data_IF_500260949016
#
_entry.id   IF_500260949016
#
_cell.length_a   1.000
_cell.length_b   1.000
_cell.length_c   1.000
_cell.angle_alpha   90.00
_cell.angle_beta   90.00
_cell.angle_gamma   90.00
#
_symmetry.space_group_name_H-M   'P 1'
#
loop_
_entity.id
_entity.type
_entity.pdbx_description
1 polymer ?
#
# COMPACT_ATOMS: atom_id res chain seq x y z
N UNK A 1 -60.05 57.44 23.98
CA UNK A 1 -59.76 57.20 22.58
C UNK A 1 -57.79 56.41 22.16
N UNK A 2 -58.15 55.02 22.33
CA UNK A 2 -57.05 54.42 21.60
C UNK A 2 -57.25 54.32 20.39
N UNK A 3 -56.37 55.17 19.91
CA UNK A 3 -55.67 55.46 18.10
C UNK A 3 -54.19 55.18 18.22
N UNK A 4 -54.02 53.82 18.45
CA UNK A 4 -52.56 53.89 17.58
C UNK A 4 -52.26 52.95 16.18
N UNK A 5 -51.80 53.94 16.10
CA UNK A 5 -51.59 53.64 13.81
C UNK A 5 -51.48 52.90 13.58
N UNK A 6 -52.24 51.78 12.68
CA UNK A 6 -52.05 50.53 11.86
C UNK A 6 -50.34 50.70 10.96
N UNK A 7 -50.07 51.88 11.31
CA UNK A 7 -48.40 52.59 10.37
C UNK A 7 -47.22 51.73 10.90
N UNK A 8 -47.36 51.25 12.62
CA UNK A 8 -46.06 50.93 12.85
C UNK A 8 -46.53 49.39 12.76
N UNK A 9 -47.60 48.64 12.77
CA UNK A 9 -47.38 46.99 12.71
C UNK A 9 -47.09 46.97 10.95
N UNK A 10 -47.21 48.03 9.89
CA UNK A 10 -47.00 47.33 8.61
C UNK A 10 -45.30 47.66 8.57
N UNK A 11 -44.74 48.72 8.70
CA UNK A 11 -43.24 49.06 9.15
C UNK A 11 -42.92 47.98 9.39
N UNK A 12 -43.11 47.55 10.71
CA UNK A 12 -42.58 46.38 11.42
C UNK A 12 -42.86 45.08 10.51
N UNK A 13 -43.81 44.78 9.74
CA UNK A 13 -43.82 43.32 9.26
C UNK A 13 -42.97 43.75 7.34
N UNK A 14 -42.92 45.04 6.92
CA UNK A 14 -41.79 45.28 6.00
C UNK A 14 -40.69 45.12 6.50
N UNK A 15 -40.07 45.48 7.71
CA UNK A 15 -39.13 44.99 8.13
C UNK A 15 -38.67 43.53 8.48
N UNK A 16 -39.53 43.07 9.16
CA UNK A 16 -39.25 41.21 9.18
C UNK A 16 -39.07 40.76 7.29
N UNK A 17 -39.71 41.27 6.91
CA UNK A 17 -39.83 40.63 5.42
C UNK A 17 -38.33 40.89 4.57
N UNK A 18 -38.24 41.94 5.02
CA UNK A 18 -36.71 42.48 4.27
C UNK A 18 -35.41 41.80 5.07
N UNK A 19 -35.52 41.61 6.22
CA UNK A 19 -34.68 41.08 7.11
C UNK A 19 -34.45 39.43 6.58
N UNK A 20 -35.70 38.81 6.35
CA UNK A 20 -36.00 37.40 5.53
C UNK A 20 -35.87 36.53 4.30
N UNK A 21 -35.97 38.31 3.59
CA UNK A 21 -34.95 37.78 2.40
C UNK A 21 -34.09 38.17 2.01
N UNK A 22 -33.29 39.54 2.99
CA UNK A 22 -31.83 39.48 3.02
C UNK A 22 -31.37 37.88 3.61
N UNK A 23 -31.98 37.36 4.53
CA UNK A 23 -31.50 36.20 4.72
C UNK A 23 -31.37 35.11 4.16
N UNK A 24 -32.38 34.90 3.41
CA UNK A 24 -32.82 34.13 1.95
C UNK A 24 -31.87 34.43 0.86
N UNK A 25 -31.38 35.58 0.63
CA UNK A 25 -30.74 35.67 -0.78
C UNK A 25 -29.11 35.96 0.10
N UNK A 26 -28.98 35.67 1.44
CA UNK A 26 -27.70 35.22 1.67
C UNK A 26 -27.53 33.80 1.98
N UNK A 27 -28.08 33.11 2.21
CA UNK A 27 -28.46 31.51 2.52
C UNK A 27 -28.06 30.59 0.96
N UNK A 28 -29.20 31.60 -0.21
CA UNK A 28 -28.85 31.50 -1.92
C UNK A 28 -27.45 31.43 -2.14
N UNK A 29 -26.63 32.44 -1.92
CA UNK A 29 -25.55 32.88 -2.24
C UNK A 29 -24.10 32.06 -1.81
N UNK A 30 -24.53 31.39 -0.76
CA UNK A 30 -23.36 30.98 0.30
C UNK A 30 -23.39 29.11 -0.32
N UNK A 31 -24.82 28.68 -1.55
CA UNK A 31 -25.24 27.31 -1.77
C UNK A 31 -24.10 27.20 -2.80
N UNK A 32 -23.14 27.60 -3.23
CA UNK A 32 -22.14 27.76 -4.24
C UNK A 32 -21.46 26.17 -3.65
N UNK A 33 -22.26 25.36 -3.54
CA UNK A 33 -21.47 24.16 -3.49
C UNK A 33 -20.32 23.98 -4.75
N UNK A 34 -19.19 24.44 -4.11
CA UNK A 34 -18.14 24.18 -5.32
C UNK A 34 -18.36 22.85 -5.87
N UNK A 35 -18.93 22.57 -6.82
CA UNK A 35 -18.57 20.94 -7.59
C UNK A 35 -17.70 21.15 -8.01
N UNK A 36 -16.47 21.14 -7.32
CA UNK A 36 -15.48 20.15 -8.17
C UNK A 36 -15.69 19.24 -9.23
N UNK A 37 -16.02 20.15 -10.49
CA UNK A 37 -16.00 19.33 -11.80
C UNK A 37 -14.31 19.06 -12.21
N UNK A 38 -14.23 17.89 -11.73
CA UNK A 38 -13.11 17.33 -12.30
C UNK A 38 -12.52 18.02 -13.73
N UNK A 39 -11.93 19.28 -14.11
CA UNK A 39 -12.05 19.03 -15.09
C UNK A 39 -11.13 18.27 -16.00
N UNK A 40 -11.61 17.05 -16.91
CA UNK A 40 -10.94 16.19 -17.35
C UNK A 40 -9.82 17.04 -18.61
N UNK A 41 -8.52 17.21 -18.14
CA UNK A 41 -7.88 17.57 -18.81
C UNK A 41 -7.15 16.03 -19.46
N UNK A 42 -7.38 15.99 -21.08
CA UNK A 42 -6.99 15.10 -21.72
C UNK A 42 -5.75 14.45 -21.49
N UNK A 43 -5.51 13.14 -21.62
CA UNK A 43 -3.24 13.27 -21.07
C UNK A 43 -3.25 13.54 -21.82
N UNK A 44 -2.26 14.26 -21.62
CA UNK A 44 -1.10 14.98 -22.40
C UNK A 44 -0.93 13.81 -23.77
N UNK A 45 -0.71 13.82 -24.76
CA UNK A 45 0.23 13.03 -26.11
C UNK A 45 1.07 12.72 -25.86
N UNK A 46 2.07 12.16 -26.59
CA UNK A 46 3.42 12.05 -26.24
C UNK A 46 3.57 11.54 -27.66
N UNK A 47 4.40 12.07 -28.05
CA UNK A 47 4.92 10.95 -29.13
C UNK A 47 6.53 10.43 -28.64
N UNK A 48 6.24 9.34 -28.55
CA UNK A 48 7.53 8.27 -28.52
C UNK A 48 8.81 7.75 -28.86
N UNK A 49 8.42 8.68 -30.18
CA UNK A 49 10.08 8.86 -30.76
C UNK A 49 10.69 7.87 -30.69
N UNK A 50 10.21 6.28 -30.47
CA UNK A 50 11.10 5.26 -30.83
C UNK A 50 10.97 4.58 -28.97
N UNK A 51 10.57 5.20 -28.15
CA UNK A 51 10.70 4.95 -26.77
C UNK A 51 9.76 3.60 -26.34
N UNK A 52 10.65 2.61 -25.80
CA UNK A 52 9.86 1.21 -25.45
C UNK A 52 9.43 1.52 -24.05
N UNK A 53 7.96 0.71 -24.09
CA UNK A 53 7.43 1.06 -23.05
C UNK A 53 6.87 -0.38 -22.19
N UNK A 54 7.15 -0.76 -20.34
CA UNK A 54 6.39 -1.79 -19.98
C UNK A 54 5.38 -1.26 -18.62
N UNK A 55 4.56 -2.29 -18.51
CA UNK A 55 3.14 -1.90 -17.62
C UNK A 55 2.69 -3.85 -17.43
N UNK A 56 2.11 -2.98 -16.56
CA UNK A 56 1.80 -4.35 -15.14
C UNK A 56 0.02 -4.30 -14.98
N UNK A 57 -0.27 -5.11 -14.16
CA UNK A 57 -1.49 -4.99 -13.09
C UNK A 57 -1.46 -5.58 -11.53
N UNK A 58 -1.48 -4.62 -10.98
CA UNK A 58 -1.16 -4.78 -9.54
C UNK A 58 -2.61 -5.71 -9.64
N UNK A 59 -2.68 -6.66 -8.05
CA UNK A 59 -3.75 -6.97 -7.45
C UNK A 59 -3.11 -7.63 -5.97
N UNK A 60 -3.93 -7.62 -5.14
CA UNK A 60 -3.69 -8.43 -3.54
C UNK A 60 -3.94 -7.21 -2.70
N UNK A 61 -2.87 -7.76 -1.60
CA UNK A 61 -2.88 -6.58 -0.83
C UNK A 61 -1.34 -5.85 -1.32
N UNK A 62 -1.33 -4.61 -0.27
CA UNK A 62 -0.20 -3.79 -1.12
C UNK A 62 0.92 -4.76 -0.83
N UNK A 63 1.19 -5.45 0.33
CA UNK A 63 2.71 -5.93 -0.15
C UNK A 63 3.16 -7.15 -1.13
N UNK A 64 1.71 -7.56 -1.37
CA UNK A 64 2.05 -8.46 -2.97
C UNK A 64 2.04 -6.79 -4.02
N UNK A 65 1.68 -6.67 -4.16
CA UNK A 65 1.39 -5.29 -5.18
C UNK A 65 3.17 -5.05 -4.89
N UNK A 66 3.72 -4.46 -4.41
CA UNK A 66 5.40 -3.75 -3.75
C UNK A 66 5.78 -4.64 -4.70
N UNK A 67 5.86 -6.68 -4.55
CA UNK A 67 6.99 -7.16 -5.14
C UNK A 67 6.39 -7.24 -6.68
N UNK A 68 5.35 -6.87 -7.21
CA UNK A 68 5.12 -6.93 -8.57
C UNK A 68 5.87 -5.40 -8.98
N UNK A 69 5.53 -4.36 -8.33
CA UNK A 69 6.50 -3.29 -8.47
C UNK A 69 7.95 -3.56 -8.56
N UNK A 70 8.52 -4.59 -7.80
CA UNK A 70 9.98 -4.71 -7.82
C UNK A 70 10.41 -5.44 -8.91
N UNK A 71 9.41 -6.45 -9.57
CA UNK A 71 9.58 -7.37 -10.28
C UNK A 71 9.37 -6.40 -11.52
N UNK A 72 8.22 -5.63 -11.39
CA UNK A 72 8.23 -4.38 -13.07
C UNK A 72 9.43 -3.62 -13.10
N UNK A 73 10.03 -2.99 -11.84
CA UNK A 73 11.15 -2.47 -12.39
C UNK A 73 12.69 -2.91 -12.63
N UNK A 74 12.69 -4.49 -12.17
CA UNK A 74 13.83 -5.37 -13.03
C UNK A 74 13.48 -5.71 -13.96
N UNK A 75 12.22 -5.83 -14.55
CA UNK A 75 12.17 -5.91 -15.97
C UNK A 75 12.49 -4.85 -16.44
N UNK A 76 11.80 -3.36 -16.28
CA UNK A 76 12.04 -1.97 -17.10
C UNK A 76 13.14 -1.95 -17.33
N UNK A 77 14.06 -2.73 -16.18
CA UNK A 77 15.72 -2.04 -16.20
C UNK A 77 16.01 -3.28 -17.39
N UNK A 78 16.30 -4.34 -17.14
CA UNK A 78 16.61 -5.62 -18.19
C UNK A 78 16.10 -5.06 -19.68
N UNK A 79 15.24 -4.26 -19.87
CA UNK A 79 14.60 -4.45 -20.95
C UNK A 79 14.65 -2.77 -21.60
N UNK A 80 15.48 -2.40 -21.04
CA UNK A 80 15.44 -0.67 -21.40
C UNK A 80 14.73 0.09 -21.81
N UNK A 81 13.30 -0.28 -20.44
CA UNK A 81 11.88 -0.05 -21.26
C UNK A 81 11.64 1.19 -20.02
N UNK A 82 10.80 2.12 -20.68
CA UNK A 82 10.08 2.89 -19.98
C UNK A 82 8.73 2.27 -18.95
N UNK A 83 8.58 2.55 -17.22
CA UNK A 83 7.88 1.89 -16.71
C UNK A 83 6.47 2.50 -16.24
N UNK A 84 5.13 2.10 -17.14
CA UNK A 84 4.07 2.92 -16.72
C UNK A 84 3.44 1.85 -15.32
N UNK A 85 3.34 2.95 -14.53
CA UNK A 85 3.38 2.18 -13.31
C UNK A 85 2.01 2.48 -12.71
N UNK A 86 0.92 1.30 -12.51
CA UNK A 86 -0.64 1.52 -11.63
C UNK A 86 -0.08 1.74 -10.46
N UNK A 87 -1.67 2.75 -10.03
CA UNK A 87 -1.17 3.56 -8.68
C UNK A 87 -1.13 1.54 -7.91
N UNK A 88 -1.02 2.14 -6.45
CA UNK A 88 -0.77 1.25 -5.34
C UNK A 88 -2.08 1.51 -4.59
N UNK A 89 -2.59 -0.07 -4.64
CA UNK A 89 -4.20 -0.15 -3.94
C UNK A 89 -3.77 -0.51 -2.46
N UNK A 90 -4.23 0.38 -1.50
CA UNK A 90 -4.74 0.11 -0.20
C UNK A 90 -5.70 -0.14 0.60
N UNK A 91 -5.91 -1.02 1.62
CA UNK A 91 -6.52 -1.88 1.57
C UNK A 91 -6.95 -3.18 0.92
N UNK A 92 -8.44 -3.95 0.79
CA UNK A 92 -8.48 -5.09 0.43
C UNK A 92 -9.33 -4.65 -0.98
N UNK A 93 -8.66 -5.02 -2.51
CA UNK A 93 -8.67 -5.49 -3.62
C UNK A 93 -8.48 -7.10 -3.86
N UNK A 94 -9.28 -7.66 -5.15
CA UNK A 94 -9.25 -9.06 -5.21
C UNK A 94 -7.54 -9.82 -5.97
N UNK A 95 -7.56 -10.80 -5.77
CA UNK A 95 -6.15 -11.21 -6.01
C UNK A 95 -6.39 -11.85 -7.10
N UNK A 96 -5.15 -12.19 -8.00
CA UNK A 96 -4.93 -12.61 -9.70
C UNK A 96 -6.33 -13.14 -9.75
N UNK A 97 -6.37 -12.71 -11.15
CA UNK A 97 -7.58 -13.03 -12.41
C UNK A 97 -6.84 -13.59 -13.41
N UNK A 98 -7.20 -14.89 -14.20
CA UNK A 98 -7.03 -15.07 -15.34
C UNK A 98 -7.36 -13.91 -16.19
N UNK A 99 -6.89 -13.93 -17.56
CA UNK A 99 -6.73 -12.91 -18.85
C UNK A 99 -7.50 -11.48 -18.69
N UNK A 100 -8.73 -11.12 -19.39
CA UNK A 100 -8.77 -10.08 -19.06
C UNK A 100 -9.52 -9.17 -17.69
N UNK A 101 -9.89 -10.47 -17.07
CA UNK A 101 -11.28 -10.36 -16.05
C UNK A 101 -10.25 -9.75 -14.95
N UNK A 102 -8.73 -9.58 -14.41
CA UNK A 102 -7.86 -9.08 -13.90
C UNK A 102 -8.35 -7.48 -14.36
N UNK A 103 -8.04 -7.14 -15.49
CA UNK A 103 -7.74 -5.88 -16.51
C UNK A 103 -9.41 -5.13 -15.76
N UNK A 104 -10.45 -5.81 -16.37
CA UNK A 104 -11.65 -5.02 -16.36
C UNK A 104 -11.87 -4.75 -15.21
N UNK A 105 -11.81 -5.46 -13.97
CA UNK A 105 -11.74 -5.41 -12.34
C UNK A 105 -10.84 -3.97 -12.31
N UNK A 106 -9.70 -3.81 -12.46
CA UNK A 106 -9.17 -3.29 -12.07
C UNK A 106 -9.05 -1.51 -12.77
N UNK A 107 -9.72 -1.23 -14.06
CA UNK A 107 -10.42 -0.80 -15.05
C UNK A 107 -11.49 -0.35 -14.27
N UNK A 108 -12.64 -1.24 -13.74
CA UNK A 108 -13.97 -0.55 -12.99
C UNK A 108 -13.78 0.07 -11.63
N UNK A 109 -12.41 -0.21 -10.99
CA UNK A 109 -12.22 0.26 -9.82
C UNK A 109 -11.32 1.74 -9.68
N UNK A 110 -10.85 2.06 -11.18
CA UNK A 110 -9.99 3.25 -11.27
C UNK A 110 -10.79 4.32 -12.26
N UNK A 111 -12.12 3.64 -12.94
CA UNK A 111 -12.61 4.67 -13.02
C UNK A 111 -13.35 5.83 -12.47
N UNK A 112 -13.05 6.99 -12.92
CA UNK A 112 -13.83 8.30 -12.04
C UNK A 112 -15.27 8.50 -12.39
N UNK A 113 -15.58 7.71 -11.04
CA UNK A 113 -17.07 8.19 -11.25
C UNK A 113 -17.50 9.32 -9.97
N UNK A 114 -19.37 9.37 -10.96
CA UNK A 114 -19.54 10.80 -10.38
C UNK A 114 -20.17 11.23 -9.09
N UNK A 115 -20.00 9.57 -8.36
CA UNK A 115 -20.60 9.96 -6.32
C UNK A 115 -19.41 9.82 -6.02
N UNK A 116 -17.99 9.71 -6.05
CA UNK A 116 -16.79 10.14 -5.69
C UNK A 116 -17.09 11.29 -4.79
N UNK A 117 -17.37 12.00 -5.00
CA UNK A 117 -17.26 13.63 -4.53
C UNK A 117 -18.60 13.47 -3.37
N UNK A 118 -19.53 12.43 -3.44
CA UNK A 118 -21.02 12.40 -2.73
C UNK A 118 -21.17 11.49 -1.60
N UNK A 119 -20.35 10.54 -1.44
CA UNK A 119 -20.21 10.07 -0.47
C UNK A 119 -19.53 10.78 0.99
N UNK A 120 -20.10 11.17 1.58
CA UNK A 120 -19.70 11.85 2.92
C UNK A 120 -20.29 10.70 4.23
N UNK A 121 -19.68 10.58 5.45
CA UNK A 121 -19.79 9.89 6.19
C UNK A 121 -20.90 9.45 6.58
N UNK A 122 -22.02 10.84 6.62
CA UNK A 122 -23.67 10.62 6.87
C UNK A 122 -24.45 9.99 6.05
N UNK A 123 -24.17 9.26 4.10
CA UNK A 123 -24.71 8.77 3.54
C UNK A 123 -24.09 7.07 3.44
N UNK A 124 -23.53 6.66 4.58
CA UNK A 124 -23.26 5.10 4.63
C UNK A 124 -24.33 4.13 4.31
N UNK A 125 -25.17 4.29 3.48
CA UNK A 125 -25.64 3.01 3.01
C UNK A 125 -24.94 1.85 3.02
N UNK A 126 -25.02 0.78 3.97
CA UNK A 126 -24.49 -0.45 3.53
C UNK A 126 -24.22 -1.50 2.62
N UNK A 127 -25.70 -0.85 2.12
CA UNK A 127 -25.84 -1.05 0.44
C UNK A 127 -26.12 0.19 -0.06
N UNK A 128 -24.59 0.63 -1.39
CA UNK A 128 -25.16 1.40 -2.27
C UNK A 128 -23.20 1.73 -3.00
N UNK A 129 -23.11 2.33 -3.83
CA UNK A 129 -22.05 2.85 -4.06
C UNK A 129 -20.83 3.02 -3.66
N UNK A 130 -21.19 3.90 -2.52
CA UNK A 130 -20.38 3.88 -1.25
C UNK A 130 -19.02 3.18 -0.84
N UNK A 131 -19.97 2.14 -0.75
CA UNK A 131 -19.60 0.93 0.33
C UNK A 131 -17.76 0.49 -0.40
N UNK A 132 -18.26 0.73 -2.08
CA UNK A 132 -16.22 0.51 -2.28
C UNK A 132 -15.28 1.38 -1.60
N UNK A 133 -15.70 2.46 -1.36
CA UNK A 133 -14.67 3.08 -0.17
C UNK A 133 -14.16 2.90 0.72
N UNK A 134 -14.87 2.05 1.66
CA UNK A 134 -14.93 1.60 2.82
C UNK A 134 -13.36 0.66 2.39
N UNK A 135 -13.37 0.18 1.90
CA UNK A 135 -12.96 -1.69 1.27
C UNK A 135 -11.56 -0.82 1.11
N UNK A 136 -11.17 0.47 -0.08
CA UNK A 136 -9.89 0.41 -0.32
C UNK A 136 -9.69 1.97 -0.52
N UNK A 137 -8.62 2.65 -0.96
CA UNK A 137 -8.04 3.63 -1.60
C UNK A 137 -6.46 3.40 -2.68
N UNK A 138 -6.73 3.99 -3.40
CA UNK A 138 -5.17 4.22 -4.37
C UNK A 138 -4.57 6.05 -4.20
N UNK A 139 -3.13 4.62 -4.24
CA UNK A 139 -2.08 5.95 -4.23
C UNK A 139 -1.23 5.87 -5.28
N UNK A 140 -0.67 7.30 -5.81
CA UNK A 140 0.81 6.95 -6.38
C UNK A 140 1.99 6.59 -5.15
N UNK A 141 2.74 5.42 -5.97
CA UNK A 141 3.87 5.32 -5.14
C UNK A 141 4.67 5.80 -4.65
N UNK A 142 5.30 7.08 -5.28
CA UNK A 142 5.82 8.11 -4.77
C UNK A 142 5.66 8.70 -3.69
N UNK A 143 4.04 8.67 -2.98
CA UNK A 143 3.16 9.50 -1.80
C UNK A 143 4.21 7.98 -0.50
N UNK A 144 4.00 6.92 -0.64
CA UNK A 144 4.87 6.28 0.39
C UNK A 144 6.27 5.05 -0.12
N UNK A 145 6.88 6.26 -1.32
CA UNK A 145 8.43 5.79 -1.19
C UNK A 145 8.61 6.97 -1.82
N UNK A 146 9.71 8.12 -1.13
CA UNK A 146 9.74 9.29 -1.63
C UNK A 146 11.10 8.61 -2.68
N UNK A 147 12.05 8.00 -2.40
CA UNK A 147 13.13 7.39 -2.95
C UNK A 147 13.06 6.96 -4.20
N UNK A 148 11.75 6.00 -4.96
CA UNK A 148 11.42 5.71 -5.45
C UNK A 148 11.94 6.16 -7.60
N UNK A 149 12.52 7.11 -7.61
CA UNK A 149 12.79 8.43 -8.38
C UNK A 149 14.39 8.05 -8.51
N UNK A 150 14.74 7.51 -7.85
CA UNK A 150 16.17 7.34 -7.52
C UNK A 150 16.73 6.34 -7.72
N UNK A 151 15.95 5.29 -8.58
CA UNK A 151 15.78 3.85 -8.90
C UNK A 151 16.68 4.04 -10.27
N UNK A 152 16.77 4.51 -11.01
CA UNK A 152 17.78 4.98 -12.58
C UNK A 152 16.69 4.37 -13.45
N UNK A 153 15.27 3.81 -13.07
CA UNK A 153 14.74 3.54 -14.03
C UNK A 153 13.57 4.39 -14.69
N UNK A 154 13.29 4.96 -15.94
CA UNK A 154 12.36 5.91 -16.20
C UNK A 154 10.91 5.36 -15.92
N UNK A 155 10.35 6.14 -15.10
CA UNK A 155 9.07 6.06 -14.51
C UNK A 155 7.81 6.70 -14.90
N UNK A 156 6.71 6.30 -15.44
CA UNK A 156 6.06 7.32 -15.53
C UNK A 156 4.25 7.12 -14.95
N UNK A 157 4.16 7.27 -14.13
CA UNK A 157 2.72 6.99 -13.04
C UNK A 157 1.26 7.30 -13.92
N UNK A 158 0.15 6.12 -13.90
CA UNK A 158 -1.30 6.45 -14.25
C UNK A 158 -1.67 6.35 -13.09
N UNK A 159 -3.17 6.95 -13.09
CA UNK A 159 -3.78 7.15 -11.64
C UNK A 159 -5.31 6.07 -11.95
N UNK A 160 -5.67 6.11 -13.75
CA UNK A 160 -6.61 5.01 -14.10
C UNK A 160 -5.97 4.01 -14.51
N UNK A 161 -6.42 2.81 -14.34
CA UNK A 161 -5.72 1.51 -15.38
C UNK A 161 -6.82 1.10 -16.45
N UNK A 162 -6.93 1.69 -17.61
CA UNK A 162 -7.08 1.51 -18.69
C UNK A 162 -5.86 1.81 -20.36
N UNK A 163 -6.43 0.31 -21.05
CA UNK A 163 -5.06 -0.10 -21.68
C UNK A 163 -5.16 1.24 -22.97
N UNK A 164 -6.83 1.87 -23.26
CA UNK A 164 -7.36 2.47 -24.19
C UNK A 164 -6.66 3.91 -24.17
N UNK A 165 -6.79 4.18 -22.97
CA UNK A 165 -6.21 5.45 -21.95
C UNK A 165 -4.64 5.42 -22.37
N UNK A 166 -4.26 4.44 -22.16
CA UNK A 166 -2.71 4.12 -21.64
C UNK A 166 -1.88 4.52 -23.70
N UNK A 167 -2.73 3.69 -24.10
CA UNK A 167 -2.59 3.84 -25.62
C UNK A 167 -2.69 5.33 -26.43
N UNK A 168 -3.80 5.93 -26.11
CA UNK A 168 -3.66 6.83 -26.56
C UNK A 168 -3.38 8.08 -26.36
N UNK A 169 -2.58 7.74 -25.01
CA UNK A 169 -1.73 8.98 -24.14
C UNK A 169 0.02 8.51 -25.18
N UNK A 170 -0.29 7.92 -25.51
CA UNK A 170 1.49 7.12 -26.20
C UNK A 170 1.04 7.21 -27.51
N UNK A 171 -0.28 7.74 -28.07
CA UNK A 171 -0.34 7.44 -29.44
C UNK A 171 -0.25 6.05 -29.95
N UNK A 172 -0.53 5.02 -29.83
CA UNK A 172 0.00 3.58 -30.17
C UNK A 172 -1.16 2.89 -30.61
N UNK A 173 -1.02 2.53 -31.66
CA UNK A 173 -1.83 1.38 -32.67
C UNK A 173 -2.19 0.20 -31.41
N UNK A 174 -3.24 -0.31 -32.14
CA UNK A 174 -3.46 -2.00 -31.56
C UNK A 174 -2.00 -3.36 -31.81
N UNK A 175 -1.73 -2.79 -32.51
CA UNK A 175 -0.86 -3.86 -33.58
C UNK A 175 0.67 -3.35 -32.59
N UNK A 176 1.22 -2.11 -32.52
CA UNK A 176 2.03 -1.87 -31.01
C UNK A 176 2.42 -2.03 -29.80
N UNK A 177 1.34 -2.97 -29.27
CA UNK A 177 1.01 -3.91 -28.15
C UNK A 177 1.21 -5.30 -28.09
N UNK A 178 2.21 -5.38 -27.36
CA UNK A 178 2.36 -7.26 -27.19
C UNK A 178 1.34 -7.05 -25.77
N UNK A 179 0.03 -8.13 -25.47
CA UNK A 179 -0.31 -8.18 -24.58
C UNK A 179 -0.34 -9.74 -24.08
N UNK A 180 0.61 -9.76 -23.07
CA UNK A 180 0.66 -11.24 -22.66
C UNK A 180 -0.76 -12.04 -21.03
N UNK A 181 -0.92 -12.89 -22.04
CA UNK A 181 -2.21 -13.68 -21.25
C UNK A 181 -2.00 -14.82 -20.68
N UNK A 182 -1.65 -14.42 -19.18
CA UNK A 182 -1.77 -15.58 -18.06
C UNK A 182 -3.16 -16.28 -17.80
N UNK A 183 -2.77 -17.78 -17.66
CA UNK A 183 -3.46 -18.48 -17.27
C UNK A 183 -3.64 -19.07 -15.79
N UNK A 184 -2.67 -18.63 -15.27
CA UNK A 184 -2.34 -19.06 -13.79
C UNK A 184 -1.40 -18.39 -13.34
N UNK A 185 -1.28 -17.96 -11.82
CA UNK A 185 -0.72 -16.88 -11.74
C UNK A 185 0.90 -17.09 -11.09
N UNK A 186 1.64 -18.76 -11.42
CA UNK A 186 3.06 -19.07 -12.04
C UNK A 186 2.66 -19.49 -13.29
N UNK A 187 2.53 -18.75 -13.91
CA UNK A 187 2.56 -19.28 -15.32
C UNK A 187 4.04 -19.22 -16.05
N UNK A 188 4.79 -17.96 -15.85
CA UNK A 188 5.93 -17.58 -16.30
C UNK A 188 7.14 -17.07 -15.32
N UNK A 189 8.22 -18.01 -14.97
CA UNK A 189 9.43 -17.03 -14.48
C UNK A 189 10.31 -16.50 -15.58
N UNK A 190 11.26 -15.44 -15.04
CA UNK A 190 12.24 -14.80 -16.13
C UNK A 190 13.84 -15.11 -15.28
N UNK A 191 14.29 -15.54 -15.85
CA UNK A 191 15.36 -16.21 -15.81
C UNK A 191 16.81 -15.52 -16.76
N UNK A 192 17.70 -14.47 -15.36
CA UNK A 192 18.57 -13.94 -15.81
C UNK A 192 20.09 -14.43 -16.68
N UNK A 193 20.35 -15.79 -16.43
CA UNK A 193 21.25 -16.63 -16.74
C UNK A 193 20.94 -16.69 -17.96
N UNK A 194 22.23 -17.77 -18.88
CA UNK A 194 22.33 -18.79 -20.06
C UNK A 194 21.11 -19.64 -20.00
N UNK A 195 20.07 -19.71 -20.52
CA UNK A 195 19.12 -21.01 -20.66
C UNK A 195 19.04 -21.94 -20.56
N UNK A 196 20.33 -22.54 -20.46
CA UNK A 196 20.74 -23.96 -19.75
C UNK A 196 20.99 -24.42 -18.66
N UNK A 197 21.08 -23.11 -17.78
CA UNK A 197 21.13 -22.75 -16.17
C UNK A 197 20.14 -22.47 -15.97
N UNK A 198 18.61 -22.12 -16.60
CA UNK A 198 17.63 -21.60 -15.79
C UNK A 198 16.63 -22.73 -15.35
N UNK A 199 16.55 -22.89 -14.00
CA UNK A 199 15.25 -23.72 -13.69
C UNK A 199 14.16 -23.08 -13.74
N UNK A 200 12.79 -24.05 -13.66
CA UNK A 200 11.66 -23.50 -13.45
C UNK A 200 11.26 -23.53 -11.84
N UNK A 201 11.71 -24.34 -11.34
CA UNK A 201 11.92 -23.71 -9.58
C UNK A 201 12.55 -22.66 -9.50
N UNK A 202 11.56 -21.62 -8.50
CA UNK A 202 12.35 -20.91 -7.87
C UNK A 202 12.35 -21.38 -6.46
N UNK A 203 13.93 -21.53 -6.25
CA UNK A 203 14.12 -22.26 -4.93
C UNK A 203 14.07 -21.07 -4.04
N UNK A 204 14.38 -19.59 -3.94
CA UNK A 204 13.38 -18.82 -2.74
C UNK A 204 12.17 -19.45 -2.05
N UNK A 205 11.69 -19.56 -3.08
CA UNK A 205 9.73 -19.88 -2.51
C UNK A 205 9.03 -21.44 -2.79
N UNK A 206 10.27 -22.15 -3.30
CA UNK A 206 10.06 -23.61 -3.63
C UNK A 206 8.94 -23.59 -4.83
N UNK A 207 8.14 -22.55 -5.09
CA UNK A 207 6.84 -22.57 -6.53
C UNK A 207 7.95 -22.77 -7.50
N UNK A 208 7.29 -23.54 -8.38
CA UNK A 208 7.48 -24.14 -10.02
C UNK A 208 6.61 -23.12 -10.82
N UNK A 209 6.97 -22.81 -11.67
CA UNK A 209 6.68 -22.00 -12.86
C UNK A 209 6.31 -23.19 -14.09
N UNK A 210 5.13 -22.55 -15.17
CA UNK A 210 5.08 -23.33 -16.31
C UNK A 210 6.09 -23.32 -17.32
N UNK A 211 6.93 -21.85 -17.67
CA UNK A 211 7.71 -21.56 -18.28
C UNK A 211 8.51 -20.63 -17.84
N UNK A 212 9.70 -20.88 -18.19
CA UNK A 212 10.88 -20.13 -18.10
C UNK A 212 11.31 -18.75 -19.36
N UNK A 213 11.33 -17.45 -19.15
CA UNK A 213 11.79 -17.02 -20.10
C UNK A 213 13.59 -16.39 -19.77
N UNK A 214 14.16 -16.04 -20.50
CA UNK A 214 15.15 -15.66 -20.15
C UNK A 214 15.03 -13.89 -20.91
N UNK A 215 16.06 -13.01 -20.26
CA UNK A 215 16.11 -11.99 -20.43
C UNK A 215 15.97 -11.87 -22.35
N UNK A 216 16.40 -12.20 -23.13
CA UNK A 216 16.61 -11.96 -24.90
C UNK A 216 15.37 -12.75 -25.05
N UNK A 217 14.64 -13.56 -24.30
CA UNK A 217 13.60 -13.84 -25.50
C UNK A 217 12.32 -12.24 -25.37
N UNK A 218 12.61 -11.72 -24.27
CA UNK A 218 11.58 -10.52 -23.60
C UNK A 218 12.08 -9.41 -24.92
N UNK A 219 13.60 -9.63 -24.49
CA UNK A 219 14.14 -8.48 -26.02
C UNK A 219 14.00 -8.64 -27.04
N UNK A 220 13.34 -9.60 -27.57
CA UNK A 220 12.99 -9.94 -28.81
C UNK A 220 11.45 -9.72 -29.10
N UNK A 221 11.03 -9.24 -28.08
CA UNK A 221 9.51 -8.63 -28.16
C UNK A 221 10.08 -7.41 -28.90
N UNK A 222 9.72 -7.01 -30.10
CA UNK A 222 9.86 -5.40 -30.20
C UNK A 222 8.77 -4.79 -30.65
N UNK A 223 7.73 -4.97 -29.59
CA UNK A 223 6.75 -4.05 -29.68
C UNK A 223 6.74 -2.49 -28.54
N UNK A 224 6.47 -1.48 -29.19
CA UNK A 224 6.59 -0.14 -28.22
C UNK A 224 5.73 -0.74 -27.07
N UNK A 225 5.06 -1.23 -26.44
CA UNK A 225 4.44 -1.25 -25.41
C UNK A 225 4.08 -2.98 -24.86
N UNK A 226 5.01 -3.07 -24.16
CA UNK A 226 4.56 -4.71 -23.45
C UNK A 226 3.64 -4.39 -22.32
N UNK A 227 2.45 -4.81 -22.72
CA UNK A 227 1.57 -5.24 -21.39
C UNK A 227 1.14 -6.60 -20.82
N UNK A 228 2.01 -6.74 -19.65
CA UNK A 228 1.65 -7.80 -18.93
C UNK A 228 0.48 -8.15 -17.86
N UNK A 229 0.36 -8.89 -17.32
CA UNK A 229 -0.47 -8.82 -16.41
C UNK A 229 -0.20 -9.13 -14.89
N UNK A 230 -0.84 -9.68 -13.99
CA UNK A 230 -0.07 -9.71 -12.68
C UNK A 230 1.21 -10.55 -12.79
N UNK A 231 2.10 -9.91 -12.46
CA UNK A 231 3.63 -9.77 -12.16
C UNK A 231 3.68 -10.70 -10.64
N UNK A 232 3.11 -11.39 -9.85
CA UNK A 232 3.55 -11.50 -8.58
C UNK A 232 4.15 -12.67 -8.51
N UNK A 233 5.02 -12.59 -7.55
CA UNK A 233 5.98 -13.77 -7.62
C UNK A 233 7.28 -13.15 -6.70
N UNK A 234 7.11 -13.66 -5.48
CA UNK A 234 8.90 -13.22 -4.98
C UNK A 234 9.85 -14.19 -5.44
N UNK A 235 10.86 -13.57 -6.16
CA UNK A 235 11.84 -13.77 -7.34
C UNK A 235 11.41 -14.17 -8.65
N UNK A 236 10.19 -13.52 -9.38
CA UNK A 236 9.11 -14.54 -10.60
C UNK A 236 10.28 -13.83 -11.45
N UNK A 237 11.09 -12.57 -10.99
CA UNK A 237 12.21 -11.46 -12.01
C UNK A 237 13.63 -12.31 -11.38
N UNK A 238 14.45 -12.98 -11.38
CA UNK A 238 15.54 -13.56 -11.10
C UNK A 238 16.46 -11.92 -11.01
N UNK A 239 17.56 -12.23 -10.49
CA UNK A 239 18.49 -10.73 -10.23
C UNK A 239 19.95 -12.16 -9.92
N UNK A 240 20.46 -12.79 -10.30
CA UNK A 240 21.56 -14.20 -10.37
C UNK A 240 22.55 -13.62 -10.83
N UNK A 241 22.64 -12.66 -11.83
CA UNK A 241 24.00 -12.16 -12.31
C UNK A 241 24.12 -11.17 -11.46
N UNK A 242 25.78 -10.72 -11.45
CA UNK A 242 26.54 -9.78 -10.04
C UNK A 242 25.80 -8.17 -11.09
N UNK A 243 25.30 -7.59 -11.87
CA UNK A 243 24.80 -6.46 -12.46
C UNK A 243 23.39 -6.10 -12.12
N UNK A 244 22.44 -7.27 -11.78
CA UNK A 244 21.09 -7.53 -11.74
C UNK A 244 21.02 -7.67 -10.60
N UNK A 245 21.60 -8.20 -9.46
CA UNK A 245 21.81 -8.50 -8.25
C UNK A 245 22.07 -6.57 -7.58
N UNK A 246 22.93 -6.35 -8.53
CA UNK A 246 23.02 -4.95 -7.50
C UNK A 246 21.81 -3.68 -8.03
N UNK A 247 21.12 -3.83 -9.28
CA UNK A 247 19.92 -3.04 -9.30
C UNK A 247 18.72 -3.28 -8.73
N UNK A 248 18.24 -4.65 -8.09
CA UNK A 248 17.91 -5.60 -6.95
C UNK A 248 17.72 -4.57 -5.74
N UNK A 249 19.41 -4.90 -5.52
CA UNK A 249 19.62 -4.23 -3.85
C UNK A 249 19.04 -3.09 -4.14
N UNK A 250 19.55 -2.36 -5.48
CA UNK A 250 19.48 -0.37 -5.35
C UNK A 250 17.62 -0.65 -5.44
N UNK A 251 16.95 -0.93 -6.25
CA UNK A 251 15.46 -1.12 -6.07
C UNK A 251 15.12 -1.51 -4.93
N UNK A 252 15.41 -2.58 -3.84
CA UNK A 252 14.83 -2.84 -2.46
C UNK A 252 15.07 -1.51 -1.78
N UNK A 253 16.47 -0.82 -1.62
CA UNK A 253 16.56 0.40 -0.83
C UNK A 253 15.91 1.63 -1.44
N UNK A 254 15.18 1.76 -2.32
CA UNK A 254 14.25 2.46 -2.53
C UNK A 254 12.87 2.18 -2.00
N UNK A 255 12.50 1.19 -2.15
CA UNK A 255 10.63 0.57 -1.91
C UNK A 255 10.75 0.48 -0.19
N UNK A 256 11.47 0.71 0.68
CA UNK A 256 11.34 1.52 2.11
C UNK A 256 10.11 2.30 2.13
N UNK A 257 9.16 2.23 2.87
CA UNK A 257 8.57 3.56 3.14
C UNK A 257 8.86 4.50 4.03
N UNK A 258 8.42 5.86 3.14
CA UNK A 258 8.94 7.11 3.09
C UNK A 258 7.85 8.09 3.24
N UNK A 259 7.38 8.77 4.26
CA UNK A 259 6.58 10.03 4.20
C UNK A 259 6.82 10.93 5.67
N UNK A 260 6.70 11.78 5.34
CA UNK A 260 7.06 12.73 6.40
C UNK A 260 6.19 12.25 8.21
N UNK A 261 4.66 12.04 7.59
CA UNK A 261 3.89 11.39 8.77
C UNK A 261 3.91 10.26 9.19
N UNK A 262 4.09 9.76 8.47
CA UNK A 262 4.91 7.70 8.42
C UNK A 262 5.51 7.98 9.62
N UNK A 263 6.82 8.51 9.01
CA UNK A 263 8.11 8.64 9.92
C UNK A 263 8.11 9.38 11.29
N UNK A 264 7.10 10.49 11.28
CA UNK A 264 7.06 10.91 12.76
C UNK A 264 6.43 10.10 13.45
N UNK A 265 5.24 9.31 13.23
CA UNK A 265 4.52 8.57 13.78
C UNK A 265 5.12 7.35 14.08
N UNK A 266 5.95 6.61 13.47
CA UNK A 266 6.84 5.86 13.62
C UNK A 266 7.98 5.99 14.67
N UNK A 267 8.02 7.26 14.77
CA UNK A 267 9.46 8.01 15.82
C UNK A 267 8.72 7.76 17.01
N UNK A 268 7.89 8.89 17.01
CA UNK A 268 6.81 8.94 18.38
C UNK A 268 6.51 7.28 18.96
N UNK A 269 6.23 6.81 18.03
CA UNK A 269 5.97 5.04 18.90
C UNK A 269 7.26 4.24 19.13
N UNK A 270 8.45 4.61 18.56
CA UNK A 270 9.70 3.77 18.80
C UNK A 270 9.78 4.47 20.03
N UNK A 271 9.93 5.52 20.22
CA UNK A 271 10.22 6.20 21.23
C UNK A 271 10.13 6.02 22.78
N UNK A 272 8.44 5.34 22.76
CA UNK A 272 7.38 4.89 23.72
C UNK A 272 8.13 3.63 23.77
N UNK A 273 8.80 2.88 22.84
CA UNK A 273 9.38 1.74 22.98
C UNK A 273 10.73 1.77 23.37
N UNK A 274 11.35 2.47 23.99
CA UNK A 274 12.37 3.04 24.78
C UNK A 274 13.52 3.65 23.28
N UNK A 275 12.89 3.94 22.33
CA UNK A 275 13.71 4.62 21.14
C UNK A 275 14.23 3.34 19.98
N UNK A 276 14.54 4.13 19.00
CA UNK A 276 15.03 2.91 17.77
C UNK A 276 16.29 2.20 18.08
N UNK A 277 16.03 0.86 18.17
CA UNK A 277 16.88 -0.74 18.44
C UNK A 277 16.77 -0.86 19.88
N UNK A 278 16.30 -0.30 20.62
CA UNK A 278 15.52 -0.45 22.12
C UNK A 278 14.45 -1.82 22.60
N UNK A 279 13.90 -2.13 21.56
CA UNK A 279 12.71 -3.26 21.76
C UNK A 279 12.88 -4.48 21.05
N UNK A 280 12.47 -5.34 21.09
CA UNK A 280 12.00 -6.78 20.52
C UNK A 280 10.49 -6.61 19.33
N UNK A 281 10.52 -7.20 18.66
CA UNK A 281 9.65 -6.84 17.74
C UNK A 281 9.32 -8.72 16.97
N UNK A 282 7.71 -8.90 17.26
CA UNK A 282 7.92 -9.88 16.16
C UNK A 282 6.31 -9.99 15.20
N UNK A 283 6.59 -10.27 14.42
CA UNK A 283 4.72 -10.32 13.51
C UNK A 283 4.37 -11.31 13.38
N UNK A 284 2.52 -11.62 13.62
CA UNK A 284 2.38 -12.72 13.32
C UNK A 284 1.18 -12.08 12.80
N UNK A 285 0.98 -12.76 11.64
CA UNK A 285 -0.15 -13.19 10.57
C UNK A 285 -0.94 -14.23 11.56
N UNK A 286 -2.33 -13.82 10.91
CA UNK A 286 -3.47 -14.48 11.10
C UNK A 286 -4.61 -14.65 10.31
N UNK A 287 -4.58 -13.72 9.48
CA UNK A 287 -6.08 -13.22 8.53
C UNK A 287 -6.53 -13.88 7.52
N UNK A 288 -5.38 -14.68 7.01
CA UNK A 288 -5.93 -16.24 6.63
C UNK A 288 -5.98 -17.13 6.73
N UNK A 289 -6.65 -18.34 6.53
CA UNK A 289 -7.11 -19.72 7.17
C UNK A 289 -5.74 -20.04 6.94
N UNK A 290 -4.61 -20.04 5.80
CA UNK A 290 -3.75 -20.87 5.68
C UNK A 290 -2.83 -20.45 6.81
N UNK A 291 -2.65 -19.38 7.28
CA UNK A 291 -1.76 -18.73 8.56
C UNK A 291 -2.01 -19.67 9.90
N UNK A 292 -3.05 -19.47 10.12
CA UNK A 292 -3.80 -20.17 10.93
C UNK A 292 -3.41 -22.32 11.51
N UNK A 293 -3.37 -22.38 9.96
CA UNK A 293 -2.57 -24.20 10.14
C UNK A 293 -1.09 -23.51 10.94
N UNK A 294 -1.17 -24.57 11.78
CA UNK A 294 0.30 -24.79 12.85
C UNK A 294 0.56 -23.79 13.12
N UNK A 295 -0.28 -22.72 13.64
CA UNK A 295 -0.27 -21.37 14.03
C UNK A 295 0.73 -21.10 15.71
N UNK A 296 -0.05 -22.21 16.32
CA UNK A 296 0.89 -23.00 17.53
C UNK A 296 2.26 -23.09 17.65
N UNK A 297 2.49 -23.78 16.71
CA UNK A 297 4.35 -24.12 16.26
C UNK A 297 4.66 -23.26 16.06
N UNK A 298 4.39 -22.44 14.93
CA UNK A 298 5.36 -20.83 14.57
C UNK A 298 5.12 -20.14 15.71
N UNK A 299 4.31 -20.02 16.88
CA UNK A 299 3.80 -18.75 17.48
C UNK A 299 5.14 -19.19 18.71
N UNK A 300 5.07 -20.97 19.15
CA UNK A 300 6.22 -20.97 19.85
C UNK A 300 7.63 -20.94 19.47
N UNK A 301 7.83 -20.60 18.30
CA UNK A 301 9.11 -20.26 17.36
C UNK A 301 9.23 -19.00 17.79
N UNK A 302 8.44 -17.99 17.74
CA UNK A 302 8.29 -16.52 17.81
C UNK A 302 8.68 -16.00 19.16
N UNK A 303 7.80 -16.91 20.46
CA UNK A 303 8.33 -17.24 21.86
C UNK A 303 9.27 -17.24 22.24
N UNK A 304 10.31 -18.61 21.61
CA UNK A 304 11.67 -18.93 21.96
C UNK A 304 12.30 -18.06 21.38
N UNK A 305 12.36 -17.48 20.27
CA UNK A 305 12.86 -16.31 19.85
C UNK A 305 12.84 -14.83 21.04
N UNK A 306 11.91 -14.65 21.56
CA UNK A 306 11.45 -13.43 22.00
C UNK A 306 12.25 -14.23 23.46
N UNK A 307 12.18 -15.37 24.57
CA UNK A 307 12.95 -15.72 25.75
C UNK A 307 14.13 -15.61 25.09
N UNK A 308 14.96 -16.12 24.33
CA UNK A 308 16.36 -16.10 24.04
C UNK A 308 17.05 -14.86 23.90
N UNK A 309 16.48 -13.94 23.21
CA UNK A 309 17.09 -12.88 22.54
C UNK A 309 16.47 -11.37 24.19
N UNK A 310 15.73 -12.40 25.66
CA UNK A 310 16.00 -11.52 26.41
C UNK A 310 16.57 -12.30 27.55
N UNK A 311 17.27 -13.41 27.45
CA UNK A 311 18.00 -14.22 28.16
C UNK A 311 19.24 -13.52 28.95
N UNK A 312 19.15 -13.22 30.45
CA UNK A 312 20.10 -12.54 31.26
C UNK A 312 19.74 -11.03 31.41
N UNK A 313 18.55 -10.58 30.98
CA UNK A 313 18.05 -9.67 31.06
C UNK A 313 17.30 -9.89 32.98
N UNK A 314 17.49 -8.82 33.54
CA UNK A 314 15.68 -9.13 34.44
C UNK A 314 14.28 -8.73 34.22
N UNK A 315 14.12 -10.22 33.75
CA UNK A 315 12.33 -9.89 33.49
C UNK A 315 11.50 -10.19 34.61
N UNK A 316 11.87 -10.12 35.95
CA UNK A 316 10.82 -10.76 37.01
C UNK A 316 9.90 -9.33 37.10
N UNK A 317 9.82 -8.29 36.91
CA UNK A 317 8.53 -7.42 37.15
C UNK A 317 7.02 -8.02 36.43
N UNK A 318 6.26 -8.71 37.40
CA UNK A 318 4.77 -8.67 37.04
C UNK A 318 3.94 -7.26 36.45
N UNK A 319 5.02 -6.18 37.03
CA UNK A 319 4.54 -5.30 36.64
C UNK A 319 4.61 -4.27 35.53
N UNK A 320 3.72 -3.99 34.92
CA UNK A 320 4.55 -3.09 33.36
C UNK A 320 5.02 -1.80 33.96
N UNK A 321 5.95 -1.28 33.08
CA UNK A 321 6.71 -0.20 33.38
C UNK A 321 7.82 -0.32 34.19
N UNK A 322 8.30 -1.44 34.48
CA UNK A 322 9.58 -1.30 35.14
C UNK A 322 10.78 -2.66 34.49
N UNK A 323 10.07 -2.87 33.46
CA UNK A 323 11.41 -3.75 32.59
C UNK A 323 12.18 -3.03 31.78
N UNK A 324 13.25 -3.92 31.96
CA UNK A 324 14.48 -3.32 30.81
C UNK A 324 14.70 -3.49 29.76
N UNK A 325 13.17 -3.72 28.87
CA UNK A 325 13.03 -4.28 28.14
C UNK A 325 11.54 -3.71 27.54
N UNK A 326 11.17 -4.08 25.74
CA UNK A 326 9.85 -4.13 25.35
C UNK A 326 9.58 -4.81 24.37
N UNK A 327 8.88 -5.62 24.56
CA UNK A 327 7.82 -6.15 23.28
C UNK A 327 7.32 -5.84 22.47
N UNK A 328 6.80 -5.66 21.53
CA UNK A 328 6.54 -5.26 20.05
C UNK A 328 5.94 -5.94 19.19
N UNK A 329 4.43 -6.30 19.13
CA UNK A 329 3.76 -7.58 18.76
C UNK A 329 2.94 -6.88 17.56
N UNK A 330 3.41 -7.11 15.72
CA UNK A 330 3.06 -6.14 14.29
C UNK A 330 1.51 -8.01 14.68
N UNK A 331 0.51 -7.26 14.12
CA UNK A 331 -0.49 -8.36 13.73
C UNK A 331 -1.65 -7.85 13.34
N UNK A 332 -2.19 -8.78 12.47
CA UNK A 332 -3.59 -8.23 11.84
C UNK A 332 -4.79 -8.56 12.33
N UNK A 333 -4.64 -9.57 13.82
CA UNK A 333 -5.65 -9.96 14.61
C UNK A 333 -6.21 -8.11 15.57
N UNK A 334 -7.62 -7.84 15.16
CA UNK A 334 -8.56 -6.43 15.47
C UNK A 334 -8.47 -6.63 17.04
N UNK A 335 -8.05 -7.41 18.13
CA UNK A 335 -8.18 -8.05 19.39
C UNK A 335 -7.37 -8.57 19.70
N UNK A 336 -5.86 -8.42 19.52
CA UNK A 336 -4.79 -9.70 19.37
C UNK A 336 -4.77 -9.96 21.19
N UNK A 337 -4.89 -9.19 22.50
CA UNK A 337 -4.85 -9.87 23.68
C UNK A 337 -6.15 -10.33 24.20
N UNK A 338 -7.37 -11.02 23.43
CA UNK A 338 -8.49 -11.57 23.36
C UNK A 338 -8.44 -12.96 22.34
N UNK A 339 -7.70 -13.14 21.97
CA UNK A 339 -7.38 -14.03 20.78
C UNK A 339 -6.66 -15.28 21.28
N UNK A 340 -7.27 -16.37 21.27
CA UNK A 340 -7.38 -17.79 22.00
C UNK A 340 -5.75 -18.18 20.95
N UNK A 341 -5.70 -18.06 19.93
CA UNK A 341 -4.32 -18.32 19.16
C UNK A 341 -3.25 -17.56 20.11
N UNK A 342 -3.00 -16.60 20.90
CA UNK A 342 -2.15 -15.13 20.85
C UNK A 342 -2.25 -15.30 22.60
N UNK A 343 -2.82 -16.07 23.27
CA UNK A 343 -3.24 -16.11 24.85
C UNK A 343 -1.50 -16.80 25.31
N UNK A 344 -1.41 -17.61 24.45
CA UNK A 344 0.09 -18.23 25.24
C UNK A 344 1.27 -17.21 25.41
N UNK A 345 1.41 -16.26 24.27
CA UNK A 345 2.30 -15.18 23.59
C UNK A 345 2.21 -13.83 24.86
N UNK A 346 0.72 -13.50 25.24
CA UNK A 346 0.38 -12.37 26.08
C UNK A 346 0.29 -13.47 27.58
N UNK A 347 0.17 -14.68 27.86
CA UNK A 347 0.49 -15.20 29.19
C UNK A 347 1.79 -14.83 29.25
N UNK A 348 2.54 -15.40 28.58
CA UNK A 348 4.56 -15.37 28.94
C UNK A 348 4.87 -14.05 28.98
N UNK A 349 4.58 -12.91 28.18
CA UNK A 349 4.81 -11.56 28.06
C UNK A 349 3.69 -10.64 28.38
N UNK A 350 2.90 -10.19 29.50
CA UNK A 350 2.16 -9.57 29.66
C UNK A 350 2.22 -7.89 29.61
N UNK A 351 2.91 -7.65 29.24
CA UNK A 351 3.18 -6.36 29.19
C UNK A 351 4.13 -6.35 27.54
N UNK A 352 3.88 -6.66 26.55
CA UNK A 352 4.04 -7.06 25.45
C UNK A 352 3.28 -6.26 24.97
N UNK A 353 3.15 -5.07 23.91
CA UNK A 353 2.71 -3.74 22.94
C UNK A 353 2.26 -3.89 21.54
N UNK A 354 1.29 -3.49 21.25
CA UNK A 354 0.56 -3.95 20.29
C UNK A 354 0.58 -2.40 19.37
N UNK A 355 0.09 -2.42 18.05
CA UNK A 355 -0.36 -0.92 17.75
C UNK A 355 -1.49 -0.71 18.75
N UNK A 356 -2.47 -1.06 18.75
CA UNK A 356 -3.53 -0.67 19.37
C UNK A 356 -3.32 0.28 20.83
N UNK A 357 -2.30 0.14 21.55
CA UNK A 357 -1.52 0.95 22.49
C UNK A 357 -1.69 2.03 22.21
N UNK A 358 -1.22 2.21 20.91
CA UNK A 358 -0.46 3.99 20.31
C UNK A 358 -1.44 4.52 19.33
N UNK A 359 -2.76 4.16 19.90
CA UNK A 359 -3.72 4.75 18.88
C UNK A 359 -3.57 6.56 18.60
N UNK A 360 -3.44 7.31 20.04
CA UNK A 360 -3.49 8.79 19.81
C UNK A 360 -2.00 9.25 19.04
N UNK A 361 -1.12 8.09 19.04
CA UNK A 361 -0.49 8.86 17.95
C UNK A 361 -0.06 8.74 16.72
N UNK A 362 -1.39 8.38 16.11
CA UNK A 362 -1.45 8.35 14.35
C UNK A 362 -2.14 9.78 14.02
N UNK A 363 -2.83 10.36 15.07
CA UNK A 363 -2.91 12.03 14.20
C UNK A 363 -2.53 12.61 13.21
N UNK A 364 -0.81 12.42 12.77
CA UNK A 364 -0.11 13.10 12.25
C UNK A 364 -1.00 12.62 10.73
N UNK A 365 -1.54 11.35 10.79
CA UNK A 365 -1.79 10.74 9.22
C UNK A 365 -2.34 11.59 8.98
N UNK A 366 -3.53 12.12 9.54
CA UNK A 366 -4.52 13.37 9.18
C UNK A 366 -4.30 13.99 8.43
N UNK A 367 -2.76 14.06 7.81
CA UNK A 367 -2.05 15.09 7.38
C UNK A 367 -2.15 14.83 5.67
N UNK A 368 -1.94 13.62 5.80
CA UNK A 368 -1.33 12.60 4.25
C UNK A 368 -2.74 12.83 3.60
N UNK A 369 -3.93 12.43 4.01
CA UNK A 369 -5.32 12.24 3.38
C UNK A 369 -5.47 13.16 1.75
N UNK A 370 -4.93 14.46 2.00
CA UNK A 370 -5.52 15.00 0.24
C UNK A 370 -5.05 14.25 -0.48
N UNK A 371 -3.66 13.01 -0.79
CA UNK A 371 -3.09 12.73 -1.80
C UNK A 371 -3.80 11.46 -2.26
N UNK A 372 -4.42 11.10 -1.73
CA UNK A 372 -5.47 9.90 -1.75
C UNK A 372 -6.43 9.76 -2.97
N UNK A 373 -6.92 9.09 -3.47
CA UNK A 373 -8.16 8.33 -4.59
C UNK A 373 -9.01 7.55 -4.11
N UNK A 374 -10.39 7.55 -3.77
CA UNK A 374 -10.88 8.98 -4.29
C UNK A 374 -10.73 9.82 -2.60
N UNK A 375 -10.95 10.70 -2.61
CA UNK A 375 -10.46 11.80 -1.33
C UNK A 375 -11.76 11.04 -0.49
N UNK A 376 -11.08 10.99 1.38
CA UNK A 376 -11.67 10.45 2.09
C UNK A 376 -10.90 10.62 3.56
N UNK A 377 -12.35 10.71 4.83
CA UNK A 377 -11.60 10.88 6.11
C UNK A 377 -11.16 9.47 6.33
N UNK A 378 -10.73 8.87 5.96
CA UNK A 378 -11.00 7.47 7.21
C UNK A 378 -9.66 6.59 6.15
N UNK A 379 -8.40 7.13 5.77
CA UNK A 379 -7.87 6.68 5.31
C UNK A 379 -6.80 6.16 6.15
N UNK A 380 -6.70 6.62 7.05
CA UNK A 380 -5.87 6.51 8.16
C UNK A 380 -5.66 4.42 8.08
N UNK A 381 -6.62 4.23 8.37
CA UNK A 381 -6.89 2.41 8.93
C UNK A 381 -5.89 1.76 7.64
N UNK A 382 -5.92 2.39 6.40
CA UNK A 382 -5.40 1.61 5.30
C UNK A 382 -3.63 2.40 5.48
N UNK A 383 -3.14 2.91 5.97
CA UNK A 383 -1.86 3.60 6.61
C UNK A 383 -1.28 2.61 7.77
N UNK A 384 -2.02 2.02 8.62
CA UNK A 384 -2.04 1.22 9.96
C UNK A 384 -1.36 0.11 9.57
N UNK A 385 -1.00 -0.74 8.44
CA UNK A 385 -0.74 -2.21 8.20
C UNK A 385 1.14 -0.89 8.01
N UNK A 386 1.39 -0.60 7.49
CA UNK A 386 2.22 0.47 6.95
C UNK A 386 3.18 1.05 8.52
N UNK A 387 2.59 1.33 9.24
CA UNK A 387 3.44 1.86 10.45
C UNK A 387 3.58 0.31 11.29
N UNK A 388 2.58 -0.29 11.69
CA UNK A 388 2.98 -1.16 12.43
C UNK A 388 4.23 -1.75 11.81
N UNK A 389 4.39 -2.05 10.31
CA UNK A 389 5.84 -2.22 9.95
C UNK A 389 6.94 -1.88 10.02
N UNK A 390 6.68 -0.32 9.94
CA UNK A 390 8.00 0.35 10.38
C UNK A 390 8.46 0.15 11.43
N UNK A 391 7.29 0.22 12.62
CA UNK A 391 7.61 -0.15 14.09
C UNK A 391 8.10 -1.34 14.00
N UNK A 392 7.67 -2.45 13.76
CA UNK A 392 8.23 -3.55 14.01
C UNK A 392 9.77 -3.62 13.71
N UNK A 393 10.00 -2.58 12.38
CA UNK A 393 11.36 -2.97 11.34
C UNK A 393 12.46 -2.10 12.14
N UNK A 394 11.95 -1.01 13.04
CA UNK A 394 13.14 -0.01 14.08
C UNK A 394 13.06 -1.22 15.40
N UNK A 395 12.94 -2.48 15.64
CA UNK A 395 12.98 -3.02 16.58
C UNK A 395 14.70 -3.36 17.05
N UNK A 396 15.28 -3.96 17.93
CA UNK A 396 16.74 -4.62 18.10
C UNK A 396 16.71 -5.90 17.60
N UNK A 397 15.52 -6.60 17.33
CA UNK A 397 15.79 -7.67 16.60
C UNK A 397 14.29 -7.77 16.18
N UNK A 398 13.97 -8.72 15.42
CA UNK A 398 12.77 -9.25 14.77
C UNK A 398 12.62 -10.34 14.45
N UNK A 399 11.30 -10.94 14.73
CA UNK A 399 10.67 -12.15 14.03
C UNK A 399 9.55 -11.87 12.95
N UNK A 400 9.45 -12.55 12.28
CA UNK A 400 8.72 -12.42 11.32
C UNK A 400 7.79 -14.03 11.05
N UNK A 401 6.09 -14.00 10.78
CA UNK A 401 5.59 -15.21 10.50
C UNK A 401 6.08 -16.04 9.09
N UNK A 402 6.76 -16.97 9.21
CA UNK A 402 7.51 -17.98 7.82
C UNK A 402 6.19 -17.78 6.85
N UNK A 403 6.52 -17.42 5.59
CA UNK A 403 5.77 -17.41 4.30
C UNK A 403 4.95 -16.45 4.07
N UNK A 404 4.76 -15.49 5.18
CA UNK A 404 4.29 -14.18 4.86
C UNK A 404 4.81 -13.12 4.04
N UNK A 405 4.07 -12.58 2.95
CA UNK A 405 5.11 -11.73 2.39
C UNK A 405 5.16 -9.95 2.91
N UNK A 406 4.61 -9.75 4.29
CA UNK A 406 4.02 -9.08 5.12
C UNK A 406 5.40 -9.01 5.72
N UNK A 407 5.54 -10.33 6.66
CA UNK A 407 6.76 -10.34 7.38
C UNK A 407 8.32 -10.26 6.49
N UNK A 408 8.15 -10.65 5.45
CA UNK A 408 9.33 -10.86 4.22
C UNK A 408 9.93 -8.95 4.53
N UNK A 409 8.96 -8.49 3.94
CA UNK A 409 9.09 -6.72 4.45
C UNK A 409 9.50 -6.33 5.41
N UNK A 410 8.85 -6.68 6.71
CA UNK A 410 9.36 -5.87 7.61
C UNK A 410 10.99 -6.22 8.13
N UNK A 411 11.44 -7.38 7.76
CA UNK A 411 12.57 -7.97 7.84
C UNK A 411 13.15 -7.77 7.20
N UNK A 412 12.78 -6.60 5.56
CA UNK A 412 14.01 -5.66 4.83
C UNK A 412 13.87 -4.18 5.42
N UNK A 413 12.88 -3.92 6.12
CA UNK A 413 12.82 -2.37 6.92
C UNK A 413 13.98 -2.73 8.10
N UNK A 414 13.74 -3.82 8.44
CA UNK A 414 14.45 -3.83 9.86
C UNK A 414 16.30 -3.90 9.68
N UNK A 415 16.11 -4.52 8.56
CA UNK A 415 17.90 -4.72 7.96
C UNK A 415 18.24 -3.22 7.51
N UNK A 416 17.04 -2.45 6.33
CA UNK A 416 17.49 -1.28 6.25
C UNK A 416 17.81 -0.44 7.33
N UNK A 417 17.05 0.06 8.18
CA UNK A 417 17.16 0.83 9.52
C UNK A 417 18.26 0.47 10.83
N UNK A 418 18.52 -0.72 10.28
CA UNK A 418 20.11 -0.96 10.54
C UNK A 418 21.36 -0.71 10.27
N UNK A 419 21.23 -0.62 8.90
CA UNK A 419 22.25 0.12 7.97
C UNK A 419 22.52 1.02 8.44
N UNK A 420 24.34 1.54 8.33
CA UNK A 420 24.95 2.72 8.85
C UNK A 420 24.49 3.83 7.95
N UNK A 421 24.18 3.41 6.40
CA UNK A 421 23.63 4.47 6.06
C UNK A 421 22.55 5.07 5.60
N UNK A 422 21.42 4.20 6.29
CA UNK A 422 20.29 5.15 6.98
C UNK A 422 20.05 6.22 7.53
N UNK A 423 19.88 7.18 6.83
CA UNK A 423 19.49 8.41 7.48
C UNK A 423 17.78 8.80 7.18
N UNK A 424 17.21 8.64 8.30
CA UNK A 424 15.76 8.74 8.18
C UNK A 424 15.75 10.48 7.53
#
# INVERSE_FOLDING_TARGET
MFYSSNTTRSMMMVAIATIFLLSMSAFLWDSTVSVYVYKYNPPMKIDHNGEKFLSYLPHSGLSNQRTELENALLLANYLNRTLIVPPAFLGHIRGWQPKDTLFNYLESLTKPQPWWNRCNDKFGLADGPCHTKSVYATVPWESIHSSINEIGVPIRTVRHISLAKTMAMLTLSDDEVYFHHDNTMYSWLLCDLPREQCPKLNVTTGRVYEQVWTVEDLQAIDKPLLQLQGIFGTGRVMANGFEHLQVRTKIRESLIYRSPAMEQVTANIAQQLGGKQQYFSIHVRMGDPQFLRGMEQKLELQIAFLEKSLAGIQTTTTTCGTEEYTIYVATDAKDPRNRPELAPLFARFPCAKVLGDYIDLLTPLDAELDTFQPPQSTIIKFLIPLIDAMVAGNAKGFMGTPGSTFSNYIQRLHSAYRSTNYQP
#
